data_IF_515889070867
#
_entry.id   IF_515889070867
#
_cell.length_a   1.000
_cell.length_b   1.000
_cell.length_c   1.000
_cell.angle_alpha   90.00
_cell.angle_beta   90.00
_cell.angle_gamma   90.00
#
_symmetry.space_group_name_H-M   'P 1'
#
loop_
_entity.id
_entity.type
_entity.pdbx_description
1 polymer ?
#
# COMPACT_ATOMS: atom_id res chain seq x y z
N UNK A 1 -4.22 -0.04 26.62
CA UNK A 1 -3.13 -0.26 27.07
C UNK A 1 -2.24 -1.13 26.52
N UNK A 2 -2.46 -2.48 26.69
CA UNK A 2 -1.83 -3.70 26.12
C UNK A 2 -1.97 -4.16 24.98
N UNK A 3 -3.11 -3.73 24.27
CA UNK A 3 -3.76 -4.36 23.19
C UNK A 3 -3.17 -3.78 22.36
N UNK A 4 -3.25 -2.03 22.14
CA UNK A 4 -2.26 -1.01 21.73
C UNK A 4 -1.05 -1.24 21.16
N UNK A 5 -0.18 -1.74 22.44
CA UNK A 5 1.09 -2.18 22.15
C UNK A 5 1.20 -3.10 21.46
N UNK A 6 0.46 -4.32 21.06
CA UNK A 6 0.59 -5.46 20.39
C UNK A 6 -0.12 -4.87 19.25
N UNK A 7 -0.42 -4.11 18.72
CA UNK A 7 -1.30 -4.01 17.50
C UNK A 7 -0.64 -3.33 16.26
N UNK A 8 0.25 -1.97 17.59
CA UNK A 8 1.21 -0.96 16.83
C UNK A 8 2.87 -0.65 16.65
N UNK A 9 2.85 -1.91 17.79
CA UNK A 9 4.31 -1.97 18.25
C UNK A 9 4.99 -0.01 19.28
N UNK A 10 3.56 0.07 19.53
CA UNK A 10 4.05 1.45 20.30
C UNK A 10 2.99 1.76 21.51
N UNK A 11 3.50 2.80 22.61
CA UNK A 11 3.18 2.30 23.74
C UNK A 11 2.59 4.45 24.30
N UNK A 12 1.29 4.58 24.59
CA UNK A 12 1.58 5.90 24.73
C UNK A 12 1.88 5.51 26.86
N UNK A 13 2.07 6.81 27.11
CA UNK A 13 2.29 7.05 28.65
C UNK A 13 1.74 8.11 29.26
N UNK A 14 0.61 8.87 30.23
CA UNK A 14 0.22 10.08 30.98
C UNK A 14 0.70 10.19 32.24
N UNK A 15 1.25 11.47 31.85
CA UNK A 15 1.89 11.78 33.29
C UNK A 15 1.22 13.57 33.40
N UNK A 16 0.37 13.20 34.45
CA UNK A 16 -0.29 14.61 35.31
C UNK A 16 0.79 15.50 35.58
N UNK A 17 2.49 15.58 35.84
CA UNK A 17 2.85 16.59 35.69
C UNK A 17 4.31 16.14 34.93
N UNK A 18 5.36 17.32 34.80
CA UNK A 18 6.59 16.96 34.22
C UNK A 18 7.56 16.35 35.17
N UNK A 19 7.60 14.99 35.02
CA UNK A 19 8.38 14.09 35.66
C UNK A 19 9.82 14.53 35.07
N UNK A 20 10.74 14.03 36.18
CA UNK A 20 12.32 14.00 36.03
C UNK A 20 13.01 13.25 34.78
N UNK A 21 11.54 12.00 34.42
CA UNK A 21 11.87 11.20 33.33
C UNK A 21 11.71 11.47 31.67
N UNK A 22 10.61 12.57 31.96
CA UNK A 22 10.16 13.19 31.05
C UNK A 22 11.52 14.38 30.44
N UNK A 23 11.86 15.65 31.51
CA UNK A 23 13.32 16.17 31.21
C UNK A 23 13.82 15.54 30.82
N UNK A 24 14.62 14.14 31.03
CA UNK A 24 15.59 13.41 30.57
C UNK A 24 15.28 12.74 29.18
N UNK A 25 14.37 12.77 29.03
CA UNK A 25 14.07 12.42 27.40
C UNK A 25 13.76 13.65 26.46
N UNK A 26 13.36 14.59 27.08
CA UNK A 26 13.78 15.84 26.24
C UNK A 26 15.19 16.53 25.73
N UNK A 27 16.16 16.03 26.26
CA UNK A 27 17.82 15.57 26.78
C UNK A 27 18.02 14.29 25.41
N UNK A 28 17.72 13.70 24.86
CA UNK A 28 17.50 12.49 24.51
C UNK A 28 17.98 11.54 24.89
N UNK A 29 17.81 11.61 26.05
CA UNK A 29 18.25 10.41 27.24
C UNK A 29 17.48 8.95 27.39
N UNK A 30 17.89 7.95 26.93
CA UNK A 30 17.19 6.76 27.32
C UNK A 30 17.01 6.62 28.93
N UNK A 31 15.64 6.74 28.94
CA UNK A 31 15.09 6.81 30.08
C UNK A 31 14.17 5.17 30.24
N UNK A 32 14.21 4.20 29.12
CA UNK A 32 13.28 2.58 29.28
C UNK A 32 13.80 2.07 28.42
N UNK A 33 14.08 0.71 28.56
CA UNK A 33 14.93 -0.34 27.53
C UNK A 33 13.83 -1.03 26.23
N UNK A 34 13.07 0.33 26.10
CA UNK A 34 12.46 -0.32 24.74
C UNK A 34 12.19 0.76 23.84
N UNK A 35 12.08 0.38 22.53
CA UNK A 35 12.72 1.09 21.24
C UNK A 35 11.35 1.32 20.43
N UNK A 36 10.32 2.14 20.99
CA UNK A 36 9.12 2.41 20.63
C UNK A 36 8.65 4.02 20.43
N UNK A 37 8.59 4.46 19.50
CA UNK A 37 7.99 6.00 19.10
C UNK A 37 7.02 6.25 20.00
N UNK A 38 7.21 7.69 20.04
CA UNK A 38 5.87 8.05 21.47
C UNK A 38 5.46 9.44 21.09
N UNK A 39 3.74 9.31 20.99
CA UNK A 39 3.43 10.89 20.44
C UNK A 39 3.03 11.28 22.13
N UNK A 40 3.48 13.24 22.52
CA UNK A 40 3.00 13.08 23.39
C UNK A 40 1.98 14.85 23.40
N UNK A 41 1.37 14.71 23.58
CA UNK A 41 0.28 16.17 23.77
C UNK A 41 0.45 17.31 24.73
N UNK A 42 0.79 18.17 24.63
CA UNK A 42 0.78 19.71 25.57
C UNK A 42 -0.61 20.21 25.53
N UNK A 43 -1.44 20.42 26.67
CA UNK A 43 -2.64 20.89 26.99
C UNK A 43 -2.66 21.60 28.29
N UNK A 44 -3.47 23.06 28.47
CA UNK A 44 -3.50 23.15 29.83
C UNK A 44 -4.19 22.90 30.54
N UNK A 45 -4.19 22.76 31.86
CA UNK A 45 -4.84 22.15 33.31
C UNK A 45 -6.24 22.15 32.84
N UNK A 46 -7.13 23.45 32.36
CA UNK A 46 -8.36 23.75 32.25
C UNK A 46 -9.16 22.87 31.50
N UNK A 47 -7.85 22.73 29.72
CA UNK A 47 -8.77 21.94 29.13
C UNK A 47 -8.86 20.43 29.70
N UNK A 48 -7.83 20.27 30.09
CA UNK A 48 -7.30 18.48 30.80
C UNK A 48 -8.54 18.47 31.73
N UNK A 49 -9.70 19.39 32.55
CA UNK A 49 -9.99 19.16 33.59
C UNK A 49 -11.81 18.74 33.16
N UNK A 50 -12.16 20.15 32.02
CA UNK A 50 -13.02 19.33 31.06
C UNK A 50 -13.31 18.20 30.29
N UNK A 51 -11.97 17.76 29.96
CA UNK A 51 -11.98 17.03 29.57
C UNK A 51 -11.89 15.51 30.17
N UNK A 52 -11.40 15.22 31.34
CA UNK A 52 -11.82 14.70 32.28
C UNK A 52 -12.88 14.31 32.84
N UNK A 53 -14.01 15.34 32.99
CA UNK A 53 -15.09 15.41 33.62
C UNK A 53 -15.81 14.78 31.91
N UNK A 54 -15.65 15.11 30.99
CA UNK A 54 -16.47 14.67 29.67
C UNK A 54 -16.27 13.26 29.98
N UNK A 55 -15.07 12.86 29.52
CA UNK A 55 -14.57 11.32 29.19
C UNK A 55 -15.31 10.05 31.30
N UNK A 56 -15.98 11.07 31.94
CA UNK A 56 -16.71 10.61 32.44
C UNK A 56 -18.38 10.24 32.52
N UNK A 57 -18.72 11.27 31.91
CA UNK A 57 -20.43 11.06 31.62
C UNK A 57 -20.57 10.40 30.41
N UNK A 58 -19.73 9.87 29.56
CA UNK A 58 -20.14 9.48 28.22
C UNK A 58 -19.58 8.37 27.95
N UNK A 59 -19.32 7.32 29.18
CA UNK A 59 -19.58 6.42 28.73
C UNK A 59 -18.18 5.76 28.08
N UNK A 60 -17.00 5.93 29.12
CA UNK A 60 -15.45 4.61 28.27
C UNK A 60 -15.02 5.89 27.03
N UNK A 61 -14.93 6.67 26.43
CA UNK A 61 -14.11 6.91 25.13
C UNK A 61 -12.88 7.91 26.16
N UNK A 62 -11.68 7.24 25.92
CA UNK A 62 -10.44 8.16 26.13
C UNK A 62 -10.08 9.22 25.17
N UNK A 63 -9.19 10.20 25.25
CA UNK A 63 -8.86 10.74 24.18
C UNK A 63 -8.18 10.66 22.95
N UNK A 64 -7.63 9.08 23.59
CA UNK A 64 -6.73 8.57 22.35
C UNK A 64 -7.69 7.64 21.50
N UNK A 65 -8.72 7.44 21.75
CA UNK A 65 -10.22 6.48 20.90
C UNK A 65 -10.66 7.65 20.22
N UNK A 66 -10.91 8.79 20.54
CA UNK A 66 -11.42 10.32 20.21
C UNK A 66 -10.26 10.65 19.40
N UNK A 67 -9.12 10.85 19.35
CA UNK A 67 -7.98 10.95 18.16
C UNK A 67 -8.51 10.14 17.07
N UNK A 68 -8.28 8.75 17.86
CA UNK A 68 -8.34 7.39 16.42
C UNK A 68 -9.73 7.34 15.76
N UNK A 69 -10.89 7.99 16.33
CA UNK A 69 -11.82 7.66 15.65
C UNK A 69 -12.05 9.06 14.33
N UNK A 70 -11.57 10.09 15.28
CA UNK A 70 -11.25 11.48 13.97
C UNK A 70 -10.32 11.23 13.61
N UNK A 71 -9.45 10.49 12.97
CA UNK A 71 -8.58 10.01 12.32
C UNK A 71 -9.35 9.34 11.49
N UNK A 72 -9.93 7.97 11.79
CA UNK A 72 -10.23 6.91 10.67
C UNK A 72 -11.76 7.87 9.99
N UNK A 73 -12.29 8.92 10.71
CA UNK A 73 -13.12 9.23 9.96
C UNK A 73 -12.81 10.65 8.92
N UNK A 74 -11.29 11.14 9.22
CA UNK A 74 -10.85 11.75 8.12
C UNK A 74 -10.36 10.99 7.04
N UNK A 75 -9.76 9.93 7.59
CA UNK A 75 -9.12 8.98 6.61
C UNK A 75 -10.21 8.79 5.62
N UNK A 76 -11.44 8.01 6.05
CA UNK A 76 -12.91 7.32 5.30
C UNK A 76 -13.13 8.68 4.59
N UNK A 77 -13.40 9.60 4.90
CA UNK A 77 -13.98 11.13 4.28
C UNK A 77 -13.01 11.24 3.01
N UNK A 78 -11.69 11.16 3.29
CA UNK A 78 -10.85 11.57 2.22
C UNK A 78 -10.71 10.49 0.62
N UNK A 79 -10.86 9.23 1.46
CA UNK A 79 -11.25 8.15 0.42
C UNK A 79 -12.57 8.28 -0.41
N UNK A 80 -13.27 9.08 0.28
CA UNK A 80 -15.07 9.43 -0.08
C UNK A 80 -14.85 10.51 -1.34
N UNK A 81 -13.66 11.28 -1.33
CA UNK A 81 -13.45 12.56 -1.74
C UNK A 81 -12.50 12.69 -2.86
N UNK A 82 -11.49 11.82 -2.57
CA UNK A 82 -10.58 11.27 -3.78
C UNK A 82 -11.39 10.26 -4.66
N UNK A 83 -12.05 9.46 -4.76
CA UNK A 83 -13.03 8.53 -5.44
C UNK A 83 -13.92 8.69 -6.57
N UNK A 84 -14.67 10.10 -6.30
CA UNK A 84 -14.79 10.07 -7.17
C UNK A 84 -14.81 10.90 -8.60
N UNK A 85 -13.87 11.97 -8.52
CA UNK A 85 -13.64 12.90 -9.86
C UNK A 85 -12.39 12.76 -10.12
N UNK A 86 -11.63 12.48 -9.43
CA UNK A 86 -9.98 12.04 -10.07
C UNK A 86 -9.67 10.79 -10.91
N UNK A 87 -10.55 9.75 -10.51
CA UNK A 87 -10.97 8.57 -11.31
C UNK A 87 -10.99 9.17 -13.03
N UNK A 88 -11.61 10.16 -13.49
CA UNK A 88 -12.39 10.74 -14.58
C UNK A 88 -11.35 10.85 -15.55
N UNK A 89 -10.18 11.31 -15.22
CA UNK A 89 -8.73 11.82 -15.84
C UNK A 89 -8.29 11.24 -16.52
N UNK A 90 -8.59 11.65 -17.85
CA UNK A 90 -7.70 10.81 -18.99
C UNK A 90 -6.06 10.73 -19.31
N UNK A 91 -5.69 9.34 -18.77
CA UNK A 91 -4.35 9.27 -18.78
C UNK A 91 -3.45 10.34 -19.83
N UNK A 92 -3.68 10.81 -20.90
CA UNK A 92 -3.13 12.15 -21.26
C UNK A 92 -3.19 12.89 -20.49
N UNK A 93 -4.34 13.78 -20.21
CA UNK A 93 -4.43 14.64 -18.83
C UNK A 93 -3.23 14.56 -18.13
N UNK A 94 -3.63 13.38 -17.49
CA UNK A 94 -2.74 13.16 -16.05
C UNK A 94 -1.39 13.09 -16.92
N UNK A 95 -0.74 12.44 -18.11
CA UNK A 95 0.85 12.85 -18.85
C UNK A 95 1.09 14.30 -18.93
N UNK A 96 0.34 14.82 -19.66
CA UNK A 96 0.27 16.49 -19.42
C UNK A 96 0.59 17.54 -18.12
N UNK A 97 -0.37 16.88 -17.61
CA UNK A 97 -0.12 17.44 -15.75
C UNK A 97 1.10 17.17 -15.26
N UNK A 98 1.64 15.57 -15.52
CA UNK A 98 2.65 15.31 -14.93
C UNK A 98 3.84 15.99 -15.60
N UNK A 99 3.76 16.60 -16.62
CA UNK A 99 5.01 17.26 -17.50
C UNK A 99 5.23 18.57 -17.17
N UNK A 100 3.97 19.43 -17.06
CA UNK A 100 3.94 20.75 -16.95
C UNK A 100 4.36 20.77 -15.42
N UNK A 101 4.28 20.60 -14.69
CA UNK A 101 4.45 20.16 -13.38
C UNK A 101 5.99 19.77 -13.33
N UNK A 102 6.52 19.02 -13.81
CA UNK A 102 7.77 19.16 -13.61
C UNK A 102 8.83 19.44 -14.10
N UNK A 103 8.36 19.96 -15.21
CA UNK A 103 9.38 21.22 -16.25
C UNK A 103 9.93 22.30 -15.08
N UNK A 104 8.72 23.28 -14.05
CA UNK A 104 9.44 24.33 -13.55
C UNK A 104 10.14 23.82 -12.22
N UNK A 105 9.33 22.28 -11.85
CA UNK A 105 10.25 21.65 -10.43
C UNK A 105 11.75 21.41 -11.13
N UNK A 106 12.12 20.68 -12.27
CA UNK A 106 13.56 20.44 -12.87
C UNK A 106 13.82 21.77 -12.79
N UNK A 107 13.78 22.84 -13.48
CA UNK A 107 14.39 24.02 -13.24
C UNK A 107 14.77 24.71 -11.81
N UNK A 108 13.58 24.75 -10.69
CA UNK A 108 14.00 24.84 -9.73
C UNK A 108 14.53 24.19 -8.74
N UNK A 109 14.80 22.85 -8.80
CA UNK A 109 16.15 21.92 -8.34
C UNK A 109 17.11 21.60 -8.71
N UNK A 110 17.24 22.17 -10.34
CA UNK A 110 18.87 22.33 -11.05
C UNK A 110 19.25 24.16 -10.43
N UNK A 111 18.61 24.98 -10.87
CA UNK A 111 19.24 26.24 -10.24
C UNK A 111 19.68 26.06 -8.77
N UNK A 112 19.26 26.00 -7.99
CA UNK A 112 19.32 25.47 -6.02
C UNK A 112 20.30 25.14 -6.46
N UNK A 113 20.30 23.40 -6.94
CA UNK A 113 22.05 22.73 -6.94
C UNK A 113 22.91 23.19 -7.21
N UNK A 114 23.16 24.28 -8.36
CA UNK A 114 23.65 24.96 -9.32
C UNK A 114 24.62 26.33 -8.06
N UNK A 115 23.49 26.91 -7.33
CA UNK A 115 23.83 28.09 -6.43
C UNK A 115 24.33 27.21 -5.47
N UNK A 116 24.68 25.78 -4.82
CA UNK A 116 24.76 24.87 -4.15
C UNK A 116 26.01 24.54 -4.31
N UNK A 117 26.50 24.19 -5.57
CA UNK A 117 27.90 23.22 -6.15
C UNK A 117 28.47 24.80 -6.54
N UNK A 118 28.24 25.43 -7.17
CA UNK A 118 28.85 26.44 -7.59
C UNK A 118 29.24 28.07 -6.98
N UNK A 119 28.36 28.40 -6.21
CA UNK A 119 28.25 29.28 -5.44
C UNK A 119 28.55 29.71 -3.70
N UNK A 120 28.72 28.26 -3.59
CA UNK A 120 28.45 27.89 -1.89
C UNK A 120 29.43 28.89 -1.12
N UNK A 121 30.52 29.32 -1.35
CA UNK A 121 31.73 29.86 -1.06
C UNK A 121 31.42 31.62 -0.95
N UNK A 122 30.40 32.21 -2.08
CA UNK A 122 30.32 33.43 -2.26
C UNK A 122 28.87 33.56 -1.75
N UNK A 123 28.02 32.79 -1.20
CA UNK A 123 26.79 32.75 -0.20
C UNK A 123 27.06 32.57 1.04
N UNK A 124 26.36 34.06 2.04
CA UNK A 124 26.08 33.85 3.27
C UNK A 124 25.50 33.15 3.78
N UNK A 125 26.04 32.33 4.72
CA UNK A 125 25.18 31.29 5.73
C UNK A 125 23.73 31.22 5.27
N UNK A 126 23.17 32.02 5.77
CA UNK A 126 21.46 32.68 5.51
C UNK A 126 20.77 32.23 4.13
N UNK A 127 21.75 32.75 3.34
CA UNK A 127 21.19 32.55 1.84
C UNK A 127 21.35 31.01 1.29
N UNK A 128 22.81 30.24 2.07
CA UNK A 128 23.05 29.46 2.30
C UNK A 128 22.01 28.07 2.41
N UNK A 129 21.70 28.22 3.47
CA UNK A 129 20.34 27.53 4.20
C UNK A 129 19.00 27.54 3.46
N UNK A 130 18.65 29.34 3.54
CA UNK A 130 17.60 29.48 2.33
C UNK A 130 17.36 28.59 0.83
N UNK A 131 18.16 28.32 0.64
CA UNK A 131 18.81 27.71 -0.73
C UNK A 131 19.09 26.03 -0.83
N UNK A 132 19.43 25.80 0.03
CA UNK A 132 19.19 24.45 0.61
C UNK A 132 17.93 23.44 0.81
N UNK A 133 17.37 24.51 2.03
CA UNK A 133 15.50 24.17 2.34
C UNK A 133 14.52 24.47 0.62
N UNK A 134 15.57 25.53 0.05
CA UNK A 134 14.47 25.42 -1.98
C UNK A 134 15.03 23.97 -1.93
N UNK A 135 15.97 23.63 -2.21
CA UNK A 135 16.63 22.27 -2.97
C UNK A 135 15.90 21.41 -2.35
N UNK A 136 15.76 21.26 -0.99
CA UNK A 136 15.06 19.63 -0.08
C UNK A 136 13.62 19.80 -0.26
N UNK A 137 12.87 21.44 -0.22
CA UNK A 137 11.70 21.40 -0.49
C UNK A 137 11.33 20.61 -2.07
N UNK A 138 12.05 20.77 -3.07
CA UNK A 138 12.03 20.44 -4.43
C UNK A 138 11.65 19.34 -4.57
N UNK A 139 12.81 18.98 -3.61
CA UNK A 139 12.96 16.99 -3.57
C UNK A 139 11.42 16.28 -3.05
N UNK A 140 10.78 17.31 -1.99
CA UNK A 140 10.00 16.21 -1.40
C UNK A 140 8.44 16.62 -2.19
N UNK A 141 8.73 17.60 -2.78
CA UNK A 141 7.44 17.94 -3.95
C UNK A 141 7.67 16.93 -4.82
N UNK A 142 8.75 16.66 -5.55
CA UNK A 142 8.68 15.91 -6.53
C UNK A 142 8.48 14.28 -6.01
N UNK A 143 8.26 13.79 -5.46
CA UNK A 143 8.43 12.81 -4.38
C UNK A 143 6.73 12.69 -3.99
N UNK A 144 6.12 13.50 -3.85
CA UNK A 144 4.63 13.79 -3.58
C UNK A 144 4.04 13.86 -4.65
N UNK A 145 4.77 14.36 -5.95
CA UNK A 145 3.61 14.46 -7.20
C UNK A 145 4.13 13.22 -7.61
N UNK A 146 5.15 12.07 -7.50
CA UNK A 146 5.37 10.52 -8.24
C UNK A 146 4.54 10.05 -7.44
N UNK A 147 3.96 10.00 -6.01
CA UNK A 147 3.19 9.33 -5.35
C UNK A 147 1.91 9.69 -5.78
N UNK A 148 1.14 10.89 -5.93
CA UNK A 148 -0.02 11.25 -6.07
C UNK A 148 0.12 10.88 -7.87
N UNK A 149 0.69 10.80 -8.74
CA UNK A 149 0.69 10.69 -9.83
C UNK A 149 0.56 8.66 -9.90
N UNK A 150 1.13 8.05 -8.78
CA UNK A 150 1.05 6.20 -8.94
C UNK A 150 -0.10 6.20 -8.11
N UNK A 151 -0.79 7.12 -7.11
CA UNK A 151 -2.32 6.55 -6.69
C UNK A 151 -3.49 7.45 -7.24
N UNK A 152 -3.33 8.17 -8.71
CA UNK A 152 -4.51 8.36 -9.50
C UNK A 152 -4.05 6.84 -10.96
N UNK A 153 -3.03 6.35 -10.89
CA UNK A 153 -3.18 4.94 -11.60
C UNK A 153 -3.98 4.09 -10.65
N UNK A 154 -5.12 4.29 -10.25
CA UNK A 154 -5.57 2.85 -9.26
C UNK A 154 -6.63 1.95 -10.05
N UNK A 155 -6.78 2.82 -11.17
CA UNK A 155 -7.75 2.27 -12.64
C UNK A 155 -6.05 1.51 -13.51
N UNK A 156 -5.68 0.69 -12.89
CA UNK A 156 -4.72 -0.36 -13.58
C UNK A 156 -5.91 -1.81 -13.21
N UNK A 157 -6.90 -2.02 -14.03
CA UNK A 157 -7.88 -2.89 -14.45
C UNK A 157 -6.32 -3.74 -15.05
N UNK A 158 -6.01 -4.71 -14.14
CA UNK A 158 -5.14 -5.92 -14.60
C UNK A 158 -5.94 -6.84 -14.71
N UNK A 159 -6.03 -7.63 -15.84
CA UNK A 159 -6.79 -9.04 -16.17
C UNK A 159 -6.71 -9.57 -15.31
N UNK A 160 -4.96 -9.96 -15.00
CA UNK A 160 -4.53 -11.21 -14.09
C UNK A 160 -3.80 -10.81 -13.31
N UNK A 161 -3.84 -11.47 -12.15
CA UNK A 161 -3.10 -11.32 -10.99
C UNK A 161 -2.78 -12.72 -10.24
N UNK A 162 -1.18 -12.58 -10.47
CA UNK A 162 0.22 -13.60 -10.58
C UNK A 162 0.61 -13.42 -8.80
N UNK A 163 0.75 -14.69 -8.27
CA UNK A 163 1.11 -14.78 -6.87
C UNK A 163 2.38 -15.56 -6.90
N UNK A 164 3.54 -15.62 -7.08
CA UNK A 164 4.33 -16.42 -7.32
C UNK A 164 5.78 -15.94 -6.87
N UNK A 165 6.31 -16.50 -5.85
CA UNK A 165 7.90 -15.75 -5.29
C UNK A 165 8.55 -15.91 -6.21
N UNK A 166 8.97 -17.03 -7.57
CA UNK A 166 9.91 -16.53 -8.36
C UNK A 166 9.58 -15.96 -9.46
N UNK A 167 10.81 -14.40 -9.44
CA UNK A 167 10.50 -13.58 -10.09
C UNK A 167 10.77 -13.55 -11.85
N UNK A 168 11.17 -15.06 -11.75
CA UNK A 168 11.53 -14.60 -13.23
C UNK A 168 9.87 -15.78 -14.12
N UNK A 169 10.01 -16.35 -13.48
CA UNK A 169 8.33 -17.37 -13.50
C UNK A 169 7.12 -15.79 -13.71
N UNK A 170 7.49 -14.92 -12.46
CA UNK A 170 6.37 -13.61 -13.45
C UNK A 170 7.11 -13.01 -13.97
N UNK A 171 7.85 -12.94 -14.93
CA UNK A 171 8.06 -12.29 -15.72
C UNK A 171 7.87 -12.53 -17.11
N UNK A 172 8.08 -14.15 -17.40
CA UNK A 172 7.97 -15.17 -18.14
C UNK A 172 6.18 -14.71 -18.15
N UNK A 173 5.22 -15.09 -17.54
CA UNK A 173 4.26 -15.59 -17.80
C UNK A 173 3.38 -13.67 -18.14
N UNK A 174 3.96 -12.84 -17.47
CA UNK A 174 3.68 -11.66 -17.74
C UNK A 174 3.52 -11.06 -18.93
N UNK A 175 4.67 -11.44 -19.73
CA UNK A 175 4.75 -10.84 -20.85
C UNK A 175 3.84 -12.08 -22.22
N UNK A 176 3.90 -13.40 -21.57
CA UNK A 176 3.03 -13.88 -22.61
C UNK A 176 1.55 -13.52 -22.45
N UNK A 177 0.96 -13.46 -21.21
CA UNK A 177 -0.23 -12.27 -21.04
C UNK A 177 -0.40 -11.27 -22.02
N UNK A 178 0.91 -10.85 -21.98
CA UNK A 178 0.44 -9.15 -22.21
C UNK A 178 0.80 -9.31 -23.93
N UNK A 179 1.21 -10.43 -24.40
CA UNK A 179 1.59 -10.80 -25.81
C UNK A 179 -0.02 -10.98 -26.52
N UNK A 180 -1.23 -11.41 -25.72
CA UNK A 180 -2.24 -11.87 -26.01
C UNK A 180 -3.49 -10.81 -25.63
N UNK A 181 -2.86 -9.68 -25.20
CA UNK A 181 -3.69 -8.49 -24.86
C UNK A 181 -4.34 -7.94 -23.61
N UNK A 182 -3.58 -9.29 -22.52
CA UNK A 182 -4.44 -9.01 -21.30
C UNK A 182 -3.19 -7.82 -20.72
N UNK A 183 -3.57 -7.64 -19.19
CA UNK A 183 -3.05 -6.49 -18.36
C UNK A 183 -2.24 -7.67 -16.97
N UNK A 184 -1.15 -8.08 -16.63
CA UNK A 184 -0.96 -8.72 -15.70
C UNK A 184 0.04 -8.05 -14.12
N UNK A 185 -0.69 -8.31 -13.69
CA UNK A 185 0.34 -8.01 -12.16
C UNK A 185 0.96 -8.95 -11.44
N UNK A 186 1.88 -9.15 -11.16
CA UNK A 186 2.69 -10.04 -9.96
C UNK A 186 3.28 -9.67 -8.96
N UNK A 187 2.85 -10.62 -7.56
CA UNK A 187 3.42 -10.14 -6.90
C UNK A 187 4.28 -11.48 -5.97
N UNK A 188 4.72 -11.17 -5.31
CA UNK A 188 6.06 -12.30 -4.58
C UNK A 188 5.21 -12.51 -3.26
N UNK A 189 4.45 -12.83 -3.23
CA UNK A 189 4.55 -13.08 -1.59
C UNK A 189 2.27 -13.56 -1.53
N UNK A 190 1.90 -14.28 -0.52
CA UNK A 190 0.41 -14.41 -0.36
C UNK A 190 -0.55 -13.09 -0.08
N UNK A 191 0.55 -12.57 1.00
CA UNK A 191 0.03 -11.12 1.94
C UNK A 191 -0.24 -10.29 0.66
N UNK A 192 1.11 -10.38 -0.13
CA UNK A 192 0.67 -8.72 -1.12
C UNK A 192 -0.36 -9.35 -1.99
N UNK A 193 -0.73 -10.38 -2.64
CA UNK A 193 -1.65 -11.21 -3.55
C UNK A 193 -3.13 -11.16 -3.09
N UNK A 194 -3.30 -11.04 -1.50
CA UNK A 194 -4.47 -10.72 -0.72
C UNK A 194 -4.42 -9.09 -0.77
N UNK A 195 -3.74 -8.11 -0.65
CA UNK A 195 -3.65 -6.92 -0.35
C UNK A 195 -4.20 -6.26 -2.23
N UNK A 196 -3.80 -6.43 -2.61
CA UNK A 196 -3.81 -6.53 -4.00
C UNK A 196 -5.31 -6.34 -4.70
N UNK A 197 -5.95 -7.79 -4.11
CA UNK A 197 -7.22 -8.07 -4.10
C UNK A 197 -8.24 -6.83 -3.50
N UNK A 198 -7.67 -6.20 -2.82
CA UNK A 198 -8.53 -5.46 -2.17
C UNK A 198 -8.41 -3.34 -2.57
N UNK A 199 -7.50 -4.23 -3.95
CA UNK A 199 -7.48 -2.47 -4.33
C UNK A 199 -8.15 -3.36 -5.69
N UNK A 200 -7.44 -3.59 -6.87
CA UNK A 200 -8.34 -4.73 -7.68
C UNK A 200 -8.99 -5.82 -7.75
N UNK A 201 -10.09 -5.90 -8.82
CA UNK A 201 -10.76 -6.89 -9.19
C UNK A 201 -10.16 -7.53 -10.62
N UNK A 202 -9.60 -8.43 -9.85
CA UNK A 202 -9.08 -9.38 -11.38
C UNK A 202 -9.86 -10.52 -12.10
N UNK A 203 -9.80 -10.48 -13.34
CA UNK A 203 -10.40 -11.25 -14.27
C UNK A 203 -10.03 -13.13 -13.85
N UNK A 204 -8.83 -13.18 -13.32
CA UNK A 204 -8.03 -14.37 -13.51
C UNK A 204 -7.26 -13.94 -12.18
N UNK A 205 -6.76 -15.36 -11.04
CA UNK A 205 -5.41 -15.56 -10.35
C UNK A 205 -4.86 -16.59 -10.89
N UNK A 206 -3.53 -16.61 -11.22
CA UNK A 206 -2.57 -17.33 -11.25
C UNK A 206 -2.20 -17.27 -9.70
N UNK A 207 -1.85 -18.65 -8.84
CA UNK A 207 -1.43 -18.77 -7.64
C UNK A 207 -0.70 -20.11 -7.29
N UNK A 208 1.02 -19.93 -6.62
CA UNK A 208 1.50 -20.82 -6.19
C UNK A 208 0.95 -21.33 -5.20
N UNK A 209 1.26 -22.50 -4.83
CA UNK A 209 0.51 -23.39 -3.66
C UNK A 209 2.18 -23.07 -2.66
N UNK A 210 3.09 -23.19 -3.46
CA UNK A 210 4.53 -23.18 -2.22
C UNK A 210 4.63 -21.17 -2.34
N UNK A 211 4.24 -20.85 -1.58
CA UNK A 211 4.50 -19.35 -1.21
C UNK A 211 5.56 -19.05 0.01
N UNK A 212 6.42 -17.87 -0.13
CA UNK A 212 7.13 -17.78 1.95
C UNK A 212 6.82 -17.63 2.95
N UNK A 213 5.33 -17.09 2.80
CA UNK A 213 4.83 -16.57 3.40
C UNK A 213 3.73 -17.67 4.29
N UNK A 214 2.57 -17.61 3.36
CA UNK A 214 0.98 -17.93 3.31
C UNK A 214 0.97 -19.67 2.12
N UNK A 215 0.69 -20.62 2.76
CA UNK A 215 -0.05 -21.80 1.60
C UNK A 215 -1.26 -21.03 0.64
N UNK A 216 -0.74 -21.39 -0.60
CA UNK A 216 -1.51 -20.71 -2.22
C UNK A 216 -3.26 -21.56 -1.70
N UNK A 217 -3.02 -22.66 -0.94
CA UNK A 217 -4.37 -23.90 -0.68
C UNK A 217 -5.37 -22.80 0.38
N UNK A 218 -4.56 -21.92 1.22
CA UNK A 218 -5.42 -21.80 2.35
C UNK A 218 -5.55 -20.02 1.54
N UNK A 219 -4.98 -19.35 0.96
CA UNK A 219 -5.12 -18.51 -0.12
C UNK A 219 -6.27 -18.46 -0.87
N UNK A 220 -6.06 -19.67 -1.46
CA UNK A 220 -7.74 -20.17 -2.72
C UNK A 220 -8.84 -20.23 -1.91
N UNK A 221 -8.92 -21.03 -0.72
CA UNK A 221 -9.59 -20.81 0.49
C UNK A 221 -10.54 -19.35 1.08
N UNK A 222 -9.53 -18.78 0.80
CA UNK A 222 -9.87 -17.20 1.54
C UNK A 222 -10.73 -16.72 -0.10
N UNK A 223 -10.06 -16.71 -0.77
CA UNK A 223 -10.95 -16.10 -2.01
C UNK A 223 -12.09 -16.49 -2.16
N UNK A 224 -12.13 -18.00 -2.16
CA UNK A 224 -13.33 -18.80 -2.78
C UNK A 224 -14.87 -18.63 -1.46
N UNK A 225 -14.18 -18.46 -0.36
CA UNK A 225 -15.16 -17.87 0.65
C UNK A 225 -15.39 -16.30 0.41
N UNK A 226 -14.68 -15.54 0.17
CA UNK A 226 -15.06 -14.35 0.04
C UNK A 226 -16.15 -14.14 -0.73
N UNK A 227 -17.34 -12.73 -0.51
CA UNK A 227 -18.61 -12.92 -1.80
C UNK A 227 -18.40 -12.36 -2.55
N UNK A 228 -17.13 -11.22 -2.29
CA UNK A 228 -16.72 -10.25 -3.15
C UNK A 228 -15.98 -11.03 -5.09
N UNK A 229 -14.92 -12.01 -3.97
CA UNK A 229 -14.09 -12.50 -4.67
C UNK A 229 -13.92 -13.78 -5.06
N UNK A 230 -15.06 -14.71 -4.56
CA UNK A 230 -15.55 -16.30 -5.01
C UNK A 230 -15.45 -16.43 -6.61
N UNK A 231 -16.04 -15.75 -7.28
CA UNK A 231 -16.87 -15.71 -8.58
C UNK A 231 -15.10 -15.66 -9.55
N UNK A 232 -14.26 -15.32 -9.08
CA UNK A 232 -13.15 -14.89 -9.81
C UNK A 232 -12.49 -16.38 -9.65
N UNK A 233 -12.28 -16.80 -10.89
CA UNK A 233 -10.82 -17.70 -11.32
C UNK A 233 -10.15 -17.91 -11.06
N UNK A 234 -9.55 -19.08 -10.16
CA UNK A 234 -8.17 -19.31 -9.45
C UNK A 234 -7.84 -20.64 -9.92
N UNK A 235 -6.64 -20.57 -10.42
CA UNK A 235 -5.73 -21.67 -11.18
C UNK A 235 -4.31 -21.67 -10.61
N UNK A 236 -4.15 -22.92 -9.66
CA UNK A 236 -2.86 -22.92 -9.30
C UNK A 236 -1.71 -23.04 -10.67
N UNK A 237 -0.34 -22.47 -10.14
CA UNK A 237 0.34 -22.64 -10.83
C UNK A 237 1.82 -23.06 -9.77
N UNK A 238 1.80 -24.97 -9.70
CA UNK A 238 2.84 -25.03 -8.95
C UNK A 238 3.87 -26.58 -9.37
N UNK A 239 4.90 -26.70 -8.86
CA UNK A 239 5.49 -28.29 -8.67
C UNK A 239 5.21 -29.01 -7.85
N UNK A 240 3.71 -28.97 -7.04
CA UNK A 240 3.82 -29.89 -6.40
C UNK A 240 2.79 -30.61 -7.09
N UNK A 241 3.30 -32.51 -7.26
CA UNK A 241 2.47 -33.25 -8.22
C UNK A 241 1.27 -33.31 -7.81
N UNK A 242 0.50 -33.73 -9.50
CA UNK A 242 -0.65 -32.92 -10.00
C UNK A 242 -1.84 -33.96 -9.07
N UNK A 243 -1.42 -35.13 -9.10
CA UNK A 243 -2.41 -36.13 -7.92
C UNK A 243 -2.24 -35.53 -6.06
N UNK A 244 -1.80 -35.05 -5.80
CA UNK A 244 -1.64 -34.50 -5.05
C UNK A 244 -2.76 -33.08 -4.90
N UNK A 245 -2.41 -32.38 -5.63
CA UNK A 245 -2.87 -31.26 -6.11
C UNK A 245 -4.95 -31.26 -6.50
N UNK A 246 -4.79 -32.85 -7.50
CA UNK A 246 -6.02 -32.53 -7.61
C UNK A 246 -7.00 -33.23 -6.21
N UNK A 247 -6.49 -34.07 -5.46
CA UNK A 247 -6.81 -33.78 -3.92
C UNK A 247 -7.61 -33.03 -3.18
N UNK A 248 -7.20 -32.25 -3.27
CA UNK A 248 -7.17 -30.57 -2.61
C UNK A 248 -8.67 -29.90 -3.46
N UNK A 249 -8.45 -29.78 -5.02
CA UNK A 249 -9.46 -29.45 -5.41
C UNK A 249 -10.93 -28.86 -4.81
N UNK A 250 -11.32 -29.87 -4.42
CA UNK A 250 -12.55 -29.94 -3.75
C UNK A 250 -12.91 -28.66 -2.55
N UNK A 251 -11.99 -29.51 -2.19
CA UNK A 251 -11.48 -28.47 -0.57
C UNK A 251 -11.38 -27.24 -0.88
N UNK A 252 -10.62 -26.57 -1.45
CA UNK A 252 -10.00 -25.01 -2.09
C UNK A 252 -11.09 -24.63 -3.16
N UNK A 253 -11.47 -25.70 -3.91
CA UNK A 253 -13.06 -24.62 -4.87
C UNK A 253 -12.19 -24.12 -6.11
N UNK A 254 -10.57 -24.75 -6.48
CA UNK A 254 -9.97 -23.63 -7.29
C UNK A 254 -10.29 -24.33 -8.67
N UNK A 255 -10.13 -23.70 -10.14
CA UNK A 255 -10.95 -23.70 -11.14
C UNK A 255 -9.97 -24.89 -11.61
N UNK A 256 -9.25 -24.92 -11.30
CA UNK A 256 -7.83 -26.05 -12.05
C UNK A 256 -6.39 -25.56 -11.77
N UNK A 257 -5.52 -26.27 -12.21
CA UNK A 257 -3.71 -26.28 -11.95
C UNK A 257 -3.09 -26.23 -13.23
N UNK A 258 -2.01 -25.43 -13.11
CA UNK A 258 -1.13 -25.90 -14.36
C UNK A 258 0.04 -26.78 -13.62
N UNK A 259 1.22 -27.37 -14.09
CA UNK A 259 1.97 -28.02 -13.35
C UNK A 259 3.54 -27.39 -14.23
N UNK A 260 4.16 -27.22 -13.23
CA UNK A 260 6.06 -26.52 -13.23
C UNK A 260 6.84 -27.53 -13.60
N UNK A 261 7.26 -28.31 -14.62
CA UNK A 261 7.15 -26.95 -16.05
C UNK A 261 6.15 -27.20 -16.97
N UNK A 262 5.69 -25.82 -16.94
CA UNK A 262 4.48 -25.87 -18.13
C UNK A 262 5.08 -25.37 -19.57
N UNK A 263 4.11 -25.59 -20.46
CA UNK A 263 4.73 -25.13 -21.97
C UNK A 263 2.93 -24.17 -21.87
N UNK A 264 3.33 -23.01 -22.97
CA UNK A 264 2.48 -21.88 -23.03
C UNK A 264 1.14 -22.45 -23.72
N UNK A 265 1.08 -23.93 -23.97
CA UNK A 265 -0.47 -24.39 -24.45
C UNK A 265 -0.69 -24.91 -23.30
N UNK A 266 -0.59 -24.53 -22.63
CA UNK A 266 -1.37 -25.33 -20.99
C UNK A 266 -2.30 -24.14 -20.41
N UNK A 267 -1.88 -23.18 -20.94
CA UNK A 267 -2.77 -21.71 -20.36
C UNK A 267 -4.47 -21.65 -21.68
N UNK A 268 -4.43 -22.28 -22.08
CA UNK A 268 -5.05 -22.34 -23.61
C UNK A 268 -6.31 -22.36 -23.12
N UNK A 269 -6.63 -23.45 -22.05
CA UNK A 269 -8.12 -23.61 -21.09
C UNK A 269 -8.26 -22.02 -20.23
N UNK A 270 -7.45 -21.51 -19.97
CA UNK A 270 -7.16 -20.15 -19.19
C UNK A 270 -7.96 -18.79 -20.27
N UNK A 271 -6.97 -19.02 -21.51
CA UNK A 271 -7.85 -17.53 -22.21
C UNK A 271 -8.94 -18.45 -22.62
N UNK A 272 -9.53 -19.43 -22.77
CA UNK A 272 -11.17 -19.63 -22.94
C UNK A 272 -11.79 -18.86 -21.98
N UNK A 273 -11.41 -18.84 -20.71
CA UNK A 273 -12.38 -18.73 -19.43
C UNK A 273 -11.75 -17.05 -20.01
N UNK A 274 -10.71 -16.38 -19.74
CA UNK A 274 -10.92 -14.89 -20.17
C UNK A 274 -11.31 -14.35 -21.38
N UNK A 275 -11.52 -15.79 -22.29
CA UNK A 275 -12.43 -14.75 -23.10
C UNK A 275 -13.92 -14.63 -23.57
N UNK A 276 -14.50 -15.75 -22.60
CA UNK A 276 -15.81 -16.31 -22.47
C UNK A 276 -16.04 -14.70 -22.13
N UNK A 277 -15.52 -13.80 -21.10
CA UNK A 277 -16.30 -12.70 -20.23
C UNK A 277 -16.04 -11.64 -20.91
N UNK A 278 -15.25 -11.39 -22.32
CA UNK A 278 -15.01 -10.15 -23.21
C UNK A 278 -15.95 -10.23 -24.13
N UNK A 279 -17.00 -11.40 -24.77
CA UNK A 279 -18.10 -11.83 -25.26
C UNK A 279 -19.18 -10.74 -24.74
N UNK A 280 -19.44 -11.02 -23.54
CA UNK A 280 -20.70 -10.43 -23.23
C UNK A 280 -20.66 -9.18 -22.77
N UNK A 281 -19.73 -8.37 -23.69
CA UNK A 281 -19.99 -6.83 -23.38
C UNK A 281 -20.46 -6.27 -24.43
N UNK A 282 -21.13 -7.08 -25.56
CA UNK A 282 -21.35 -6.65 -27.29
C UNK A 282 -22.36 -6.77 -27.49
#
# INVERSE_FOLDING_TARGET
MKKYEKETNRYAVWRGLVTEGFKKWQKGEKIYQRDKERISLYVSEDTKAKWLDYTRNDGSLTISKLIREAVDSFIESRIQFEGSDLAKINPETLSNISHTLKEPLTSIKGYSQLLLENYREKLNEEVLDTVKNIFEQSVLLEKKIISILDNINVDSEYDVLLIEDDLATIRLIKSYFESKGFKSKGVVSGSKGLEELGKATPKLILLDIILPDLSGYDICKTIKSDKEYKNIPVYFLTAIAGSEVEKNLPKTKADGYILKPFNFSDFEVIFKVLNSYNNDST
#
